data_IF_597317390042
#
_entry.id   IF_597317390042
#
_cell.length_a   1.000
_cell.length_b   1.000
_cell.length_c   1.000
_cell.angle_alpha   90.00
_cell.angle_beta   90.00
_cell.angle_gamma   90.00
#
_symmetry.space_group_name_H-M   'P 1'
#
loop_
_entity.id
_entity.type
_entity.pdbx_description
1 polymer ?
#
# COMPACT_ATOMS: atom_id res chain seq x y z
N UNK A 1 11.58 1.95 -6.87
CA UNK A 1 12.53 2.90 -7.11
C UNK A 1 12.27 3.72 -8.35
N UNK A 2 13.35 4.91 -8.16
CA UNK A 2 12.96 5.23 -9.32
C UNK A 2 12.91 4.39 -11.04
N UNK A 3 14.04 3.63 -11.35
CA UNK A 3 14.33 3.38 -11.75
C UNK A 3 13.05 2.19 -12.21
N UNK A 4 12.61 1.76 -11.05
CA UNK A 4 11.31 1.01 -11.57
C UNK A 4 10.29 1.51 -12.32
N UNK A 5 10.09 3.07 -11.29
CA UNK A 5 8.93 3.65 -11.87
C UNK A 5 8.96 4.18 -13.41
N UNK A 6 10.56 4.29 -13.99
CA UNK A 6 10.70 4.83 -15.48
C UNK A 6 10.31 4.04 -16.14
N UNK A 7 10.30 2.64 -15.71
CA UNK A 7 10.13 1.46 -16.65
C UNK A 7 8.88 1.67 -16.53
N UNK A 8 8.26 1.14 -15.44
CA UNK A 8 6.68 1.41 -15.81
C UNK A 8 6.17 2.25 -16.58
N UNK A 9 6.18 3.84 -16.88
CA UNK A 9 5.84 4.66 -17.58
C UNK A 9 6.84 4.44 -19.39
N UNK A 10 7.78 4.24 -19.43
CA UNK A 10 7.86 3.31 -20.76
C UNK A 10 7.32 2.07 -20.98
N UNK A 11 6.06 1.62 -20.63
CA UNK A 11 5.66 0.55 -21.02
C UNK A 11 6.56 -0.64 -20.86
N UNK A 12 7.85 -0.79 -20.49
CA UNK A 12 8.65 -1.28 -20.52
C UNK A 12 8.52 -2.36 -19.70
N UNK A 13 7.90 -2.49 -18.58
CA UNK A 13 7.47 -3.85 -17.72
C UNK A 13 6.45 -4.57 -17.77
N UNK A 14 6.68 -5.50 -18.08
CA UNK A 14 4.71 -6.49 -18.29
C UNK A 14 4.41 -7.21 -16.77
N UNK A 15 3.49 -7.36 -16.69
CA UNK A 15 3.40 -7.87 -15.47
C UNK A 15 2.63 -9.54 -15.65
N UNK A 16 3.27 -10.28 -15.14
CA UNK A 16 2.85 -11.79 -15.02
C UNK A 16 1.91 -12.31 -14.13
N UNK A 17 1.22 -12.47 -14.68
CA UNK A 17 0.29 -12.90 -13.59
C UNK A 17 0.11 -14.72 -13.04
N UNK A 18 0.41 -15.15 -12.08
CA UNK A 18 0.06 -16.34 -11.71
C UNK A 18 -0.85 -16.61 -10.41
N UNK A 19 -1.45 -17.66 -10.36
CA UNK A 19 -2.21 -18.14 -9.08
C UNK A 19 -1.56 -18.32 -8.21
N UNK A 20 -1.51 -17.04 -7.61
CA UNK A 20 -0.29 -16.87 -6.36
C UNK A 20 -1.09 -17.06 -5.00
N UNK A 21 -0.34 -17.17 -3.94
CA UNK A 21 -1.45 -17.19 -2.65
C UNK A 21 -0.91 -16.02 -1.81
N UNK A 22 -1.74 -14.75 -1.86
CA UNK A 22 -2.00 -13.72 -1.99
C UNK A 22 -1.19 -13.34 -0.48
N UNK A 23 -1.92 -14.71 0.39
CA UNK A 23 -0.82 -13.49 2.13
C UNK A 23 0.37 -14.17 2.21
N UNK A 24 1.18 -14.83 1.04
CA UNK A 24 2.66 -15.18 1.18
C UNK A 24 3.04 -14.01 0.56
N UNK A 25 2.46 -13.28 -0.42
CA UNK A 25 3.06 -12.30 -0.68
C UNK A 25 3.05 -10.73 0.42
N UNK A 26 1.70 -10.83 0.65
CA UNK A 26 1.82 -9.73 1.98
C UNK A 26 2.62 -10.00 3.51
N UNK A 27 2.68 -11.16 3.72
CA UNK A 27 3.84 -11.73 4.54
C UNK A 27 4.87 -11.47 4.51
N UNK A 28 5.53 -11.30 3.39
CA UNK A 28 6.83 -11.42 2.39
C UNK A 28 7.20 -9.89 2.86
N UNK A 29 6.14 -8.98 2.74
CA UNK A 29 6.02 -7.54 2.64
C UNK A 29 6.01 -7.05 4.39
N UNK A 30 5.27 -7.53 5.49
CA UNK A 30 5.28 -7.68 6.43
C UNK A 30 6.90 -7.72 7.21
N UNK A 31 7.42 -8.90 6.73
CA UNK A 31 9.11 -8.74 6.97
C UNK A 31 9.71 -7.95 6.66
N UNK A 32 9.61 -7.46 5.62
CA UNK A 32 10.74 -6.36 5.57
C UNK A 32 10.56 -4.82 6.16
N UNK A 33 9.45 -4.96 6.57
CA UNK A 33 8.98 -3.72 7.07
C UNK A 33 8.88 -3.60 8.76
N UNK A 34 9.04 -4.84 8.92
CA UNK A 34 9.25 -4.79 10.46
C UNK A 34 10.44 -4.33 11.42
N UNK A 35 11.12 -4.30 10.54
CA UNK A 35 12.51 -3.39 10.98
C UNK A 35 12.29 -1.85 11.34
N UNK A 36 11.74 -1.52 10.44
CA UNK A 36 11.39 0.27 10.62
C UNK A 36 10.18 0.72 11.16
N UNK A 37 9.55 -0.86 11.68
CA UNK A 37 8.57 -0.28 12.20
C UNK A 37 9.05 -0.20 13.91
N UNK A 38 9.71 -1.25 13.74
CA UNK A 38 10.45 -1.35 15.31
C UNK A 38 10.69 -0.15 15.75
N UNK A 39 11.80 0.19 14.90
CA UNK A 39 12.67 1.72 15.16
C UNK A 39 11.86 2.55 15.53
N UNK A 40 10.21 2.64 15.10
CA UNK A 40 9.43 3.61 15.76
C UNK A 40 8.67 3.55 16.26
N UNK A 41 8.94 1.96 16.93
CA UNK A 41 7.65 1.81 17.94
C UNK A 41 6.49 1.24 17.30
N UNK A 42 6.35 1.22 16.44
CA UNK A 42 4.58 0.75 15.54
C UNK A 42 4.24 -0.28 15.88
N UNK A 43 3.63 -0.91 16.29
CA UNK A 43 2.48 -1.76 16.66
C UNK A 43 1.61 -2.10 15.20
N UNK A 44 1.43 -3.32 14.59
CA UNK A 44 0.99 -3.63 13.84
C UNK A 44 -0.10 -4.69 14.37
N UNK A 45 -1.74 -4.53 13.58
CA UNK A 45 -3.03 -4.89 14.30
C UNK A 45 -3.35 -5.68 13.14
N UNK A 46 -2.78 -7.19 12.59
CA UNK A 46 -3.07 -7.87 11.32
C UNK A 46 -4.31 -9.04 11.74
N UNK A 47 -5.34 -8.74 10.67
CA UNK A 47 -6.18 -9.80 10.71
C UNK A 47 -6.67 -10.49 8.88
N UNK A 48 -6.24 -11.51 9.36
CA UNK A 48 -6.00 -12.18 7.45
C UNK A 48 -7.04 -13.57 7.82
N UNK A 49 -7.30 -14.00 6.62
CA UNK A 49 -8.29 -15.63 6.39
C UNK A 49 -6.52 -16.04 6.17
N UNK A 50 -8.02 -17.63 5.90
CA UNK A 50 -6.72 -18.66 6.24
C UNK A 50 -6.13 -18.61 4.65
N UNK A 51 -6.51 -18.37 3.87
CA UNK A 51 -6.03 -18.64 2.38
C UNK A 51 -7.09 -17.42 1.51
N UNK A 52 -6.25 -16.57 0.90
CA UNK A 52 -6.58 -16.15 -0.89
C UNK A 52 -5.74 -16.18 -1.75
N UNK A 53 -6.03 -17.15 -2.68
CA UNK A 53 -6.14 -17.41 -3.93
C UNK A 53 -6.00 -16.52 -5.10
N UNK A 54 -5.02 -15.64 -5.81
CA UNK A 54 -5.12 -14.18 -6.17
C UNK A 54 -4.32 -14.28 -7.37
N UNK A 55 -4.90 -14.32 -9.01
CA UNK A 55 -4.14 -13.96 -9.93
C UNK A 55 -3.17 -12.60 -9.61
N UNK A 56 -1.63 -13.04 -9.03
CA UNK A 56 -0.86 -11.36 -9.34
C UNK A 56 0.33 -11.63 -9.45
N UNK A 57 1.46 -10.73 -10.01
CA UNK A 57 2.51 -11.17 -10.20
C UNK A 57 3.02 -10.59 -8.74
N UNK A 58 3.67 -11.98 -8.23
CA UNK A 58 4.00 -11.39 -6.77
C UNK A 58 4.98 -10.68 -6.34
N UNK A 59 5.98 -10.23 -7.47
CA UNK A 59 7.06 -8.99 -7.09
C UNK A 59 6.52 -7.64 -7.68
N UNK A 60 5.74 -7.51 -7.96
CA UNK A 60 5.44 -6.30 -8.49
C UNK A 60 4.09 -5.46 -7.30
N UNK A 61 3.24 -6.74 -6.89
CA UNK A 61 2.01 -6.64 -6.24
C UNK A 61 2.83 -6.42 -4.72
N UNK A 62 4.17 -7.10 -4.79
CA UNK A 62 5.10 -6.96 -3.39
C UNK A 62 5.37 -5.85 -3.28
N UNK A 63 5.96 -5.02 -4.55
CA UNK A 63 6.53 -3.81 -4.79
C UNK A 63 5.52 -2.69 -4.02
N UNK A 64 4.07 -2.93 -5.08
CA UNK A 64 3.06 -1.84 -4.58
C UNK A 64 2.77 -2.26 -2.91
N UNK A 65 2.83 -3.21 -2.54
CA UNK A 65 2.24 -3.43 -0.56
C UNK A 65 3.15 -3.02 0.02
N UNK A 66 4.91 -2.85 -0.60
CA UNK A 66 6.09 -2.27 0.60
C UNK A 66 5.52 -1.16 0.14
N UNK A 67 5.34 -0.03 -0.84
CA UNK A 67 5.42 0.98 -0.81
C UNK A 67 4.20 1.65 0.21
N UNK A 68 3.20 1.10 -0.06
CA UNK A 68 1.88 1.20 0.76
C UNK A 68 2.11 1.62 2.49
N UNK A 69 2.63 -0.13 2.71
CA UNK A 69 3.42 -0.27 4.19
C UNK A 69 4.52 0.98 5.08
N UNK A 70 5.15 0.91 3.87
CA UNK A 70 6.40 2.26 4.15
C UNK A 70 5.91 3.62 4.04
N UNK A 71 4.81 3.93 3.60
CA UNK A 71 4.08 5.25 3.53
C UNK A 71 3.57 5.43 4.63
N UNK A 72 2.46 4.40 4.98
CA UNK A 72 2.41 4.25 6.79
C UNK A 72 2.94 4.56 7.81
N UNK A 73 3.84 3.29 8.09
CA UNK A 73 5.28 3.61 8.70
C UNK A 73 5.75 5.10 9.00
N UNK A 74 6.42 5.62 7.80
CA UNK A 74 6.58 6.88 7.55
C UNK A 74 6.19 8.25 8.29
N UNK A 75 4.42 7.66 7.81
CA UNK A 75 3.53 8.93 8.12
C UNK A 75 2.39 8.87 9.47
N UNK A 76 2.91 7.49 10.45
CA UNK A 76 2.52 7.29 11.67
C UNK A 76 3.42 7.77 12.61
N UNK A 77 2.92 8.17 13.30
CA UNK A 77 3.38 8.99 14.83
C UNK A 77 4.28 7.56 15.57
N UNK A 78 5.70 8.05 16.12
CA UNK A 78 5.92 7.14 17.17
C UNK A 78 5.27 6.35 18.33
N UNK A 79 5.44 5.22 18.15
CA UNK A 79 4.36 4.41 19.14
C UNK A 79 3.21 4.32 18.83
N UNK A 80 3.05 4.37 17.68
CA UNK A 80 1.38 4.52 16.62
C UNK A 80 0.99 2.82 16.15
N UNK A 81 0.23 2.67 15.86
CA UNK A 81 -0.69 1.48 15.21
C UNK A 81 -1.28 1.64 13.89
N UNK A 82 -0.52 0.66 13.09
CA UNK A 82 -0.91 0.15 11.66
C UNK A 82 -1.89 -1.09 11.78
N UNK A 83 -3.07 -0.81 11.46
CA UNK A 83 -3.87 -2.19 11.51
C UNK A 83 -4.02 -2.59 9.62
N UNK A 84 -3.89 -3.59 9.69
CA UNK A 84 -3.93 -4.32 8.46
C UNK A 84 -5.20 -5.35 8.02
N UNK A 85 -6.09 -5.28 6.85
CA UNK A 85 -6.76 -6.41 7.02
C UNK A 85 -6.72 -6.84 5.59
N UNK A 86 -7.08 -8.22 5.24
CA UNK A 86 -7.15 -8.63 4.37
C UNK A 86 -9.39 -9.46 4.00
N UNK A 87 -9.71 -9.00 3.29
CA UNK A 87 -10.60 -9.79 3.01
C UNK A 87 -11.31 -10.24 1.95
N UNK A 88 -11.93 -11.29 1.39
CA UNK A 88 -12.12 -11.98 -0.07
C UNK A 88 -13.29 -12.14 -0.06
N UNK A 89 -13.87 -11.49 -1.24
CA UNK A 89 -15.37 -11.95 -1.83
C UNK A 89 -15.01 -12.70 -3.39
N UNK A 90 -16.41 -13.18 -3.86
CA UNK A 90 -16.43 -13.55 -5.30
C UNK A 90 -15.96 -12.79 -6.24
N UNK A 91 -15.19 -11.99 -6.26
CA UNK A 91 -15.15 -10.70 -6.92
C UNK A 91 -13.69 -10.76 -7.32
N UNK A 92 -13.12 -10.07 -6.08
CA UNK A 92 -11.92 -9.08 -5.12
C UNK A 92 -11.34 -9.48 -3.80
N UNK A 93 -9.94 -9.86 -3.89
CA UNK A 93 -9.74 -9.52 -2.96
C UNK A 93 -9.02 -7.89 -2.26
N UNK A 94 -9.36 -7.70 -0.93
CA UNK A 94 -9.05 -6.11 -0.80
C UNK A 94 -8.60 -6.36 0.18
N UNK A 95 -7.39 -5.33 -0.01
CA UNK A 95 -6.21 -5.30 1.95
C UNK A 95 -6.26 -3.77 1.93
N UNK A 96 -6.61 -3.69 3.41
CA UNK A 96 -6.71 -1.96 3.78
C UNK A 96 -5.88 -2.27 4.76
N UNK A 97 -5.31 -1.10 4.44
CA UNK A 97 -4.24 -0.15 5.43
C UNK A 97 -4.36 1.01 6.19
N UNK A 98 -4.50 0.75 7.32
CA UNK A 98 -5.02 2.19 8.29
C UNK A 98 -3.81 2.25 8.99
N UNK A 99 -3.44 3.62 9.08
CA UNK A 99 -2.91 4.37 10.22
C UNK A 99 -3.12 5.25 11.09
N UNK A 100 -2.43 5.69 12.18
CA UNK A 100 -2.97 6.88 13.11
C UNK A 100 -2.32 7.88 13.23
N UNK A 101 -1.30 8.03 11.55
CA UNK A 101 -0.72 9.58 11.07
C UNK A 101 -1.46 10.52 11.34
N UNK A 102 -1.17 11.21 10.34
CA UNK A 102 -1.82 13.12 10.03
C UNK A 102 -3.05 13.04 9.64
N UNK A 103 -3.11 11.84 8.83
CA UNK A 103 -4.55 11.71 7.74
C UNK A 103 -3.76 12.78 6.61
N UNK A 104 -4.60 12.99 6.04
CA UNK A 104 -4.83 13.93 4.30
C UNK A 104 -5.56 14.75 4.51
N UNK A 105 -5.37 16.31 4.06
CA UNK A 105 -6.34 17.66 4.01
C UNK A 105 -7.84 17.18 3.06
N UNK A 106 -8.89 17.35 3.49
CA UNK A 106 -10.08 17.35 2.74
C UNK A 106 -9.76 17.44 1.22
N UNK A 107 -10.09 16.65 0.21
CA UNK A 107 -10.28 16.94 -0.93
C UNK A 107 -8.81 16.30 -1.56
N UNK A 108 -8.12 16.10 -1.13
CA UNK A 108 -6.68 15.66 -1.46
C UNK A 108 -6.38 14.14 -1.69
N UNK A 109 -7.58 13.33 -1.18
CA UNK A 109 -7.66 12.00 -1.60
C UNK A 109 -7.55 11.00 -2.90
N UNK A 110 -7.19 12.00 -4.13
CA UNK A 110 -6.83 11.43 -5.15
C UNK A 110 -5.30 12.25 -5.32
N UNK A 111 -4.94 13.30 -4.81
CA UNK A 111 -3.74 13.74 -4.94
C UNK A 111 -3.08 13.17 -4.46
N UNK A 112 -2.68 12.22 -3.24
CA UNK A 112 -1.98 11.55 -2.33
C UNK A 112 -1.13 10.59 -3.81
N UNK A 113 -1.42 9.77 -4.63
CA UNK A 113 -1.72 9.15 -5.87
C UNK A 113 -0.45 9.17 -6.82
N UNK A 114 -0.55 10.94 -6.97
CA UNK A 114 0.01 11.98 -7.40
C UNK A 114 1.64 11.99 -7.64
N UNK A 115 2.16 11.73 -9.53
CA UNK A 115 3.85 11.42 -9.19
C UNK A 115 4.50 13.14 -8.27
N UNK A 116 5.27 12.59 -7.50
CA UNK A 116 6.00 13.41 -6.47
C UNK A 116 4.98 13.92 -5.80
N UNK A 117 4.13 13.97 -5.34
CA UNK A 117 3.36 14.25 -4.71
C UNK A 117 3.40 14.17 -2.92
N UNK A 118 3.86 15.05 -2.50
CA UNK A 118 3.72 14.79 -0.48
C UNK A 118 2.48 16.08 0.02
N UNK A 119 2.05 15.67 0.72
CA UNK A 119 1.10 16.35 1.72
C UNK A 119 1.50 17.51 2.09
N UNK A 120 0.96 18.82 2.19
CA UNK A 120 1.13 19.72 3.17
C UNK A 120 1.43 19.62 4.69
N UNK A 121 0.84 18.83 5.53
CA UNK A 121 1.35 18.52 7.04
C UNK A 121 2.84 17.94 6.97
N UNK A 122 3.51 17.31 5.97
CA UNK A 122 4.84 16.25 5.74
C UNK A 122 5.82 17.03 4.93
N UNK A 123 6.23 18.10 5.05
CA UNK A 123 6.62 18.79 4.66
C UNK A 123 8.35 18.34 4.97
N UNK A 124 8.89 17.73 6.23
CA UNK A 124 10.13 17.66 6.58
C UNK A 124 10.40 16.20 6.05
N UNK A 125 9.44 14.97 5.58
CA UNK A 125 9.94 13.85 5.71
C UNK A 125 10.78 13.43 4.43
N UNK A 126 11.49 12.78 4.60
CA UNK A 126 12.17 12.89 3.11
C UNK A 126 11.62 11.50 2.15
N UNK A 127 11.68 11.74 1.33
CA UNK A 127 11.00 10.80 0.20
C UNK A 127 10.58 11.59 -1.50
N UNK A 128 10.84 10.74 -2.50
CA UNK A 128 10.05 11.74 -4.18
C UNK A 128 9.10 11.61 -4.24
N UNK A 129 8.01 11.10 -3.52
CA UNK A 129 6.37 11.25 -3.59
C UNK A 129 5.91 9.93 -4.66
N UNK A 130 6.82 9.32 -5.18
CA UNK A 130 6.75 8.33 -6.26
C UNK A 130 5.96 7.28 -5.45
N UNK A 131 6.14 6.55 -4.06
CA UNK A 131 5.83 5.14 -3.71
C UNK A 131 4.11 4.84 -3.66
N UNK A 132 3.21 6.04 -3.52
CA UNK A 132 2.16 5.39 -4.09
C UNK A 132 1.81 5.93 -5.48
N UNK A 133 2.34 6.77 -6.28
CA UNK A 133 1.94 6.53 -7.20
C UNK A 133 2.16 5.56 -8.33
N UNK A 134 3.62 4.97 -7.76
CA UNK A 134 4.06 3.71 -8.47
C UNK A 134 3.04 2.46 -8.29
N UNK A 135 2.65 2.93 -6.82
CA UNK A 135 1.43 1.39 -6.29
C UNK A 135 0.19 1.20 -6.79
N UNK A 136 -0.28 2.56 -7.42
CA UNK A 136 -1.54 2.54 -8.10
C UNK A 136 -1.32 1.93 -9.50
N UNK A 137 -0.05 2.66 -10.28
CA UNK A 137 0.19 1.85 -11.38
C UNK A 137 0.45 0.39 -11.40
N UNK A 138 0.88 -0.25 -10.48
CA UNK A 138 1.08 -1.56 -10.52
C UNK A 138 -0.21 -2.14 -10.14
N UNK A 139 -1.06 -1.68 -9.32
CA UNK A 139 -2.33 -2.40 -9.14
C UNK A 139 -3.51 -2.36 -10.15
N UNK A 140 -3.13 -1.00 -11.23
CA UNK A 140 -3.85 -0.71 -12.51
C UNK A 140 -3.86 -2.00 -13.48
N UNK A 141 -2.40 -2.23 -13.25
CA UNK A 141 -1.68 -3.41 -14.68
C UNK A 141 -2.16 -4.59 -14.44
N UNK A 142 -2.63 -4.52 -12.62
CA UNK A 142 -3.66 -6.08 -12.36
C UNK A 142 -5.02 -5.66 -12.68
N UNK A 143 -5.55 -4.77 -13.19
CA UNK A 143 -7.23 -4.69 -13.38
C UNK A 143 -7.85 -4.29 -12.04
N UNK A 144 -6.86 -4.06 -11.07
CA UNK A 144 -7.36 -3.59 -9.60
C UNK A 144 -7.29 -1.96 -9.38
N UNK A 145 -7.90 -1.57 -8.32
CA UNK A 145 -7.78 0.02 -7.60
C UNK A 145 -7.35 -0.10 -6.70
N UNK A 146 -6.60 1.32 -6.49
CA UNK A 146 -6.74 1.86 -5.13
C UNK A 146 -7.84 2.99 -4.72
N UNK A 147 -7.49 3.21 -3.60
CA UNK A 147 -8.04 4.55 -2.72
C UNK A 147 -7.57 4.47 -1.56
N UNK A 148 -7.55 5.89 -1.08
CA UNK A 148 -7.50 6.44 0.05
C UNK A 148 -8.65 7.52 0.70
N UNK A 149 -8.36 7.30 2.04
CA UNK A 149 -9.55 8.56 2.43
C UNK A 149 -9.43 8.27 3.62
N UNK A 150 -9.59 9.34 4.65
CA UNK A 150 -8.98 9.47 5.81
C UNK A 150 -9.88 8.23 6.97
N UNK A 151 -9.41 8.27 7.84
CA UNK A 151 -10.47 7.73 8.94
C UNK A 151 -11.79 7.95 9.48
N UNK A 152 -12.57 7.58 9.77
CA UNK A 152 -14.25 8.38 10.16
C UNK A 152 -14.09 8.69 11.88
N UNK A 153 -13.52 7.64 12.69
CA UNK A 153 -13.34 8.32 14.28
C UNK A 153 -12.44 8.39 14.69
N UNK A 154 -11.05 8.73 13.78
CA UNK A 154 -9.73 8.87 14.55
C UNK A 154 -8.98 9.33 13.37
N UNK A 155 -7.97 9.78 13.64
CA UNK A 155 -7.25 10.47 12.74
C UNK A 155 -6.08 9.80 11.86
N UNK A 156 -5.76 9.64 11.14
CA UNK A 156 -5.29 8.54 10.22
C UNK A 156 -5.71 8.59 9.07
N UNK A 157 -4.61 7.49 7.71
CA UNK A 157 -5.53 7.42 6.49
C UNK A 157 -5.16 6.34 6.32
N UNK A 158 -6.63 5.51 6.12
CA UNK A 158 -6.97 4.54 5.70
C UNK A 158 -6.57 4.12 3.84
N UNK A 159 -5.58 3.12 3.30
CA UNK A 159 -5.90 2.81 2.02
C UNK A 159 -6.39 1.42 1.79
N UNK A 160 -7.01 1.46 0.42
CA UNK A 160 -7.21 0.51 0.02
C UNK A 160 -7.40 -0.06 -1.51
N UNK A 161 -6.76 -1.15 -1.40
CA UNK A 161 -6.01 -2.33 -2.68
C UNK A 161 -7.15 -3.14 -3.03
N UNK A 162 -8.02 -3.03 -4.12
CA UNK A 162 -8.40 -4.13 -4.50
C UNK A 162 -7.84 -4.96 -5.49
N UNK A 163 -8.06 -6.30 -5.51
CA UNK A 163 -7.34 -7.68 -6.89
C UNK A 163 -8.63 -8.16 -6.97
N UNK A 164 -8.49 -8.09 -8.70
CA UNK A 164 -9.32 -9.31 -9.05
C UNK A 164 -9.08 -10.69 -8.48
N UNK A 165 -9.86 -11.24 -8.13
CA UNK A 165 -9.57 -13.06 -7.85
C UNK A 165 -9.58 -13.98 -8.96
N UNK A 166 -10.51 -13.46 -9.75
CA UNK A 166 -10.74 -13.93 -11.53
C UNK A 166 -9.71 -13.69 -12.55
#
# INVERSE_FOLDING_TARGET
GFVKMSRLEQNMIQVRKEETDLLKTVRNCLGRIQKRAEEKQIAFRIELPQEVNCPHDANWIGEAIDNVLDNAVKYSRPGGIIEMRIQKNEMHAKITVKDNGLGIEKGEEHKIFQRFYRGKNVTTQKGYGIGLYLARKIIGLHGGFMIAKNRYSEKGLMIEINLPVC
#
